data_IF_178960953110
#
_entry.id   IF_178960953110
#
_cell.length_a   1.000
_cell.length_b   1.000
_cell.length_c   1.000
_cell.angle_alpha   90.00
_cell.angle_beta   90.00
_cell.angle_gamma   90.00
#
_symmetry.space_group_name_H-M   'P 1'
#
loop_
_entity.id
_entity.type
_entity.pdbx_description
1 polymer ?
#
# COMPACT_ATOMS: atom_id res chain seq x y z
N UNK A 1 -5.72 -4.90 13.41
CA UNK A 1 -4.78 -3.75 12.88
C UNK A 1 -4.66 -4.27 11.44
N UNK A 2 -4.45 -3.84 10.44
CA UNK A 2 -4.12 -4.63 9.20
C UNK A 2 -2.40 -5.87 8.54
N UNK A 3 -2.20 -6.77 8.79
CA UNK A 3 -0.90 -6.66 7.89
C UNK A 3 -0.49 -6.50 6.57
N UNK A 4 0.89 -6.60 6.77
CA UNK A 4 1.96 -5.80 5.70
C UNK A 4 1.31 -6.67 4.15
N UNK A 5 0.45 -8.08 4.51
CA UNK A 5 0.48 -8.40 3.14
C UNK A 5 -1.25 -8.41 2.96
N UNK A 6 -1.76 -8.33 3.74
CA UNK A 6 -3.57 -7.84 3.36
C UNK A 6 -3.35 -6.68 2.80
N UNK A 7 -2.41 -5.84 3.18
CA UNK A 7 -2.41 -4.45 2.69
C UNK A 7 -1.48 -4.32 0.91
N UNK A 8 -0.33 -5.10 1.08
CA UNK A 8 0.07 -5.60 -0.55
C UNK A 8 -1.08 -6.06 -1.25
N UNK A 9 -1.73 -6.64 -0.53
CA UNK A 9 -3.09 -7.70 -1.93
C UNK A 9 -4.45 -6.74 -1.84
N UNK A 10 -4.69 -5.80 -1.04
CA UNK A 10 -5.28 -4.48 -1.39
C UNK A 10 -4.38 -3.67 -2.65
N UNK A 11 -3.16 -3.69 -1.95
CA UNK A 11 -2.66 -2.67 -3.47
C UNK A 11 -2.65 -3.41 -4.61
N UNK A 12 -1.95 -4.72 -4.50
CA UNK A 12 -2.14 -5.40 -6.35
C UNK A 12 -3.71 -5.43 -7.19
N UNK A 13 -4.63 -5.38 -5.96
CA UNK A 13 -6.02 -5.48 -6.46
C UNK A 13 -6.61 -4.49 -7.55
N UNK A 14 -5.99 -3.35 -6.82
CA UNK A 14 -6.14 -1.77 -7.30
C UNK A 14 -5.49 -1.25 -8.56
N UNK A 15 -4.71 -2.40 -8.17
CA UNK A 15 -3.56 -1.22 -9.62
C UNK A 15 -3.19 -1.68 -11.00
N UNK A 16 -4.36 -2.82 -11.37
CA UNK A 16 -5.09 -2.58 -13.11
C UNK A 16 -6.21 -0.87 -12.62
N UNK A 17 -6.79 -0.46 -12.03
CA UNK A 17 -8.01 0.68 -12.13
C UNK A 17 -7.08 1.55 -11.69
N UNK A 18 -6.08 1.94 -11.22
CA UNK A 18 -5.47 2.65 -11.17
C UNK A 18 -3.96 3.19 -12.26
N UNK A 19 -3.73 2.36 -12.63
CA UNK A 19 -3.25 1.91 -13.77
C UNK A 19 -3.89 2.53 -15.18
N UNK A 20 -5.15 1.76 -15.33
CA UNK A 20 -6.23 1.94 -16.83
C UNK A 20 -6.42 3.88 -16.29
N UNK A 21 -6.99 3.92 -15.28
CA UNK A 21 -7.14 5.20 -15.06
C UNK A 21 -6.55 6.98 -14.63
N UNK A 22 -5.35 6.33 -14.21
CA UNK A 22 -4.21 7.25 -14.20
C UNK A 22 -2.49 7.04 -14.26
N UNK A 23 -2.98 6.23 -15.38
CA UNK A 23 -1.51 5.65 -15.58
C UNK A 23 -0.25 5.51 -14.53
N UNK A 24 -1.04 5.17 -13.60
CA UNK A 24 0.28 4.59 -12.22
C UNK A 24 0.46 3.19 -12.33
N UNK A 25 1.82 3.30 -12.60
CA UNK A 25 2.58 2.20 -13.35
C UNK A 25 3.06 1.28 -11.90
N UNK A 26 3.48 2.03 -10.68
CA UNK A 26 4.10 1.57 -9.67
C UNK A 26 3.24 1.93 -8.40
N UNK A 27 3.50 1.41 -7.19
CA UNK A 27 3.13 2.05 -5.77
C UNK A 27 4.26 1.23 -5.45
N UNK A 28 4.60 2.14 -4.36
CA UNK A 28 5.63 1.52 -3.28
C UNK A 28 4.96 1.86 -1.44
N UNK A 29 5.01 0.80 -1.07
CA UNK A 29 4.71 1.08 0.77
C UNK A 29 5.85 1.55 1.22
N UNK A 30 5.67 2.71 2.19
CA UNK A 30 6.57 2.95 3.06
C UNK A 30 6.45 3.24 4.28
N UNK A 31 7.19 3.83 5.61
CA UNK A 31 6.67 4.09 6.61
C UNK A 31 6.49 3.43 7.71
N UNK A 32 6.31 3.13 8.21
CA UNK A 32 5.71 2.27 9.58
C UNK A 32 5.68 0.74 9.29
N UNK A 33 4.70 0.47 8.58
CA UNK A 33 4.16 -0.63 7.77
C UNK A 33 5.80 -1.34 7.02
N UNK A 34 6.51 -0.73 5.86
CA UNK A 34 7.45 -1.21 5.79
C UNK A 34 8.50 -1.31 6.36
N UNK A 35 8.92 -1.08 7.57
CA UNK A 35 9.77 -0.91 8.51
C UNK A 35 8.79 -1.94 9.70
N UNK A 36 8.05 -2.66 9.42
CA UNK A 36 7.50 -3.55 10.53
C UNK A 36 7.35 -3.08 11.81
N UNK A 37 7.28 -1.93 12.31
CA UNK A 37 7.00 -0.99 13.16
C UNK A 37 5.85 -0.12 13.17
N UNK A 38 4.99 -0.46 12.66
CA UNK A 38 3.14 -0.30 12.90
C UNK A 38 2.68 -0.34 14.13
N UNK A 39 2.16 0.42 14.32
CA UNK A 39 1.07 0.30 16.15
C UNK A 39 -0.38 0.19 15.78
N UNK A 40 -1.43 0.08 17.08
CA UNK A 40 -2.81 0.40 15.76
C UNK A 40 -3.08 1.48 15.73
N UNK A 41 -2.52 2.55 15.97
CA UNK A 41 -2.67 3.61 15.67
C UNK A 41 -2.25 4.79 14.30
N UNK A 42 -1.63 3.68 13.64
CA UNK A 42 -1.01 3.69 12.60
C UNK A 42 -1.26 3.56 11.24
N UNK A 43 -1.09 4.88 10.03
CA UNK A 43 -1.15 4.90 8.98
C UNK A 43 -1.09 4.26 7.90
N UNK A 44 -0.84 4.45 6.70
CA UNK A 44 -0.33 3.40 5.50
C UNK A 44 0.23 4.84 4.85
N UNK A 45 1.25 4.68 4.66
CA UNK A 45 2.15 5.41 3.17
C UNK A 45 2.23 5.11 1.94
N UNK A 46 2.01 5.60 1.15
CA UNK A 46 1.95 5.21 -0.74
C UNK A 46 2.54 6.16 -1.37
N UNK A 47 3.65 6.05 -2.00
CA UNK A 47 4.53 6.79 -3.30
C UNK A 47 3.90 6.07 -4.31
N UNK A 48 3.47 6.96 -5.91
CA UNK A 48 2.62 6.63 -6.77
C UNK A 48 3.84 6.37 -7.54
#
# INVERSE_FOLDING_TARGET
MRTLAEIQQILRNYQPELKSKYGIERLALFGSYARQEQTEESDIDIML
#
